data_IF_412649967727
#
_entry.id   IF_412649967727
#
_cell.length_a   1.000
_cell.length_b   1.000
_cell.length_c   1.000
_cell.angle_alpha   90.00
_cell.angle_beta   90.00
_cell.angle_gamma   90.00
#
_symmetry.space_group_name_H-M   'P 1'
#
loop_
_entity.id
_entity.type
_entity.pdbx_description
1 polymer ?
#
# COMPACT_ATOMS: atom_id res chain seq x y z
N UNK A 1 -33.61 -35.54 -7.79
CA UNK A 1 -33.53 -37.27 -7.04
C UNK A 1 -34.70 -37.88 -7.52
N UNK A 2 -36.27 -37.61 -6.46
CA UNK A 2 -37.21 -38.58 -6.58
C UNK A 2 -38.00 -38.55 -8.13
N UNK A 3 -38.15 -37.82 -8.91
CA UNK A 3 -37.96 -38.37 -10.35
C UNK A 3 -37.02 -38.95 -11.14
N UNK A 4 -35.89 -38.97 -10.93
CA UNK A 4 -35.00 -40.01 -11.73
C UNK A 4 -34.72 -41.54 -11.15
N UNK A 5 -35.17 -41.62 -9.41
CA UNK A 5 -35.28 -42.92 -9.30
C UNK A 5 -37.19 -43.50 -9.32
N UNK A 6 -37.51 -42.55 -9.80
CA UNK A 6 -39.25 -43.21 -10.21
C UNK A 6 -39.02 -43.44 -11.73
N UNK A 7 -38.22 -42.56 -12.53
CA UNK A 7 -38.14 -42.93 -13.62
C UNK A 7 -37.59 -44.32 -14.07
N UNK A 8 -36.41 -44.73 -13.00
CA UNK A 8 -35.62 -45.50 -13.14
C UNK A 8 -36.93 -47.06 -12.90
N UNK A 9 -37.75 -47.34 -11.94
CA UNK A 9 -38.53 -47.91 -11.27
C UNK A 9 -39.67 -48.07 -12.17
N UNK A 10 -40.37 -46.99 -12.99
CA UNK A 10 -41.04 -47.15 -14.24
C UNK A 10 -40.46 -48.32 -15.33
N UNK A 11 -39.29 -47.85 -15.80
CA UNK A 11 -38.62 -48.41 -16.74
C UNK A 11 -37.93 -50.06 -16.83
N UNK A 12 -37.84 -50.08 -15.49
CA UNK A 12 -37.73 -51.73 -15.01
C UNK A 12 -38.74 -52.60 -14.55
N UNK A 13 -39.95 -52.09 -14.33
CA UNK A 13 -41.25 -52.55 -14.08
C UNK A 13 -41.92 -52.61 -15.95
N UNK A 14 -41.71 -52.10 -16.30
CA UNK A 14 -42.18 -52.31 -17.81
C UNK A 14 -41.30 -53.41 -18.69
N UNK A 15 -39.97 -53.30 -18.54
CA UNK A 15 -38.97 -53.99 -19.07
C UNK A 15 -39.35 -55.64 -18.56
N UNK A 16 -39.55 -55.67 -17.36
CA UNK A 16 -39.94 -56.91 -16.45
C UNK A 16 -40.93 -57.66 -16.97
N UNK A 17 -42.42 -56.52 -17.16
CA UNK A 17 -43.31 -57.17 -17.78
C UNK A 17 -43.32 -58.18 -18.95
N UNK A 18 -42.42 -57.07 -20.05
CA UNK A 18 -42.03 -57.42 -21.34
C UNK A 18 -41.47 -59.06 -21.54
N UNK A 19 -40.49 -58.78 -20.06
CA UNK A 19 -39.60 -60.20 -20.14
C UNK A 19 -40.33 -61.41 -19.96
N UNK A 20 -41.58 -61.05 -19.09
CA UNK A 20 -42.36 -62.32 -18.35
C UNK A 20 -43.38 -62.68 -19.64
N UNK A 21 -43.06 -62.49 -20.41
CA UNK A 21 -43.77 -62.74 -22.13
C UNK A 21 -43.00 -64.54 -22.45
N UNK A 22 -41.60 -63.94 -22.11
CA UNK A 22 -40.76 -65.31 -22.74
C UNK A 22 -40.41 -66.28 -22.10
N UNK A 23 -40.44 -65.96 -20.75
CA UNK A 23 -40.31 -66.88 -19.74
C UNK A 23 -40.19 -66.65 -18.30
N UNK A 24 -40.84 -67.45 -17.13
CA UNK A 24 -40.49 -67.16 -16.09
C UNK A 24 -39.40 -66.66 -15.40
N UNK A 25 -38.19 -67.61 -15.84
CA UNK A 25 -37.11 -67.20 -15.40
C UNK A 25 -36.24 -65.90 -16.14
N UNK A 26 -36.31 -65.33 -17.00
CA UNK A 26 -36.42 -64.36 -17.52
C UNK A 26 -36.96 -62.95 -16.80
N UNK A 27 -38.37 -63.16 -16.44
CA UNK A 27 -38.79 -62.21 -15.29
C UNK A 27 -38.08 -62.28 -14.08
N UNK A 28 -37.38 -62.96 -13.51
CA UNK A 28 -36.90 -63.36 -12.16
C UNK A 28 -35.43 -62.27 -12.62
N UNK A 29 -34.90 -62.85 -13.36
CA UNK A 29 -33.43 -62.37 -13.59
C UNK A 29 -33.41 -60.67 -13.45
N UNK A 30 -34.42 -60.11 -14.43
CA UNK A 30 -34.86 -58.72 -15.40
C UNK A 30 -35.16 -57.91 -13.66
N UNK A 31 -36.03 -58.67 -12.63
CA UNK A 31 -36.62 -57.75 -11.47
C UNK A 31 -34.84 -57.51 -10.74
N UNK A 32 -34.32 -59.04 -10.33
CA UNK A 32 -33.13 -59.20 -9.86
C UNK A 32 -31.99 -57.81 -10.10
N UNK A 33 -31.94 -58.30 -11.61
CA UNK A 33 -31.05 -56.81 -12.04
C UNK A 33 -31.34 -55.22 -11.98
N UNK A 34 -33.04 -55.36 -12.22
CA UNK A 34 -33.66 -53.92 -11.27
C UNK A 34 -33.35 -53.51 -9.96
N UNK A 35 -33.56 -54.41 -9.14
CA UNK A 35 -33.03 -54.19 -7.93
C UNK A 35 -31.81 -53.53 -7.73
N UNK A 36 -31.06 -54.66 -7.64
CA UNK A 36 -29.30 -54.44 -7.93
C UNK A 36 -28.94 -52.62 -8.23
N UNK A 37 -29.65 -52.32 -9.42
CA UNK A 37 -29.42 -51.15 -10.06
C UNK A 37 -29.82 -49.97 -8.95
N UNK A 38 -30.93 -50.16 -8.62
CA UNK A 38 -31.75 -49.38 -7.84
C UNK A 38 -31.18 -49.01 -6.18
N UNK A 39 -30.51 -50.11 -6.17
CA UNK A 39 -29.42 -50.37 -4.72
C UNK A 39 -28.50 -49.49 -4.88
N UNK A 40 -27.75 -49.78 -5.90
CA UNK A 40 -26.89 -49.01 -6.62
C UNK A 40 -26.74 -47.34 -6.15
N UNK A 41 -27.74 -47.24 -7.44
CA UNK A 41 -28.42 -45.65 -7.15
C UNK A 41 -29.04 -44.76 -6.20
N UNK A 42 -29.38 -45.66 -5.04
CA UNK A 42 -29.51 -45.28 -3.90
C UNK A 42 -28.38 -45.02 -3.15
N UNK A 43 -27.45 -45.90 -3.04
CA UNK A 43 -25.97 -45.42 -2.14
C UNK A 43 -25.67 -44.35 -3.15
N UNK A 44 -24.97 -44.35 -4.25
CA UNK A 44 -24.52 -43.07 -5.17
C UNK A 44 -25.16 -42.12 -4.57
N UNK A 45 -26.36 -41.55 -5.13
CA UNK A 45 -27.07 -40.59 -4.12
C UNK A 45 -27.21 -39.73 -2.99
N UNK A 46 -26.78 -40.95 -2.01
CA UNK A 46 -26.70 -40.94 -0.28
C UNK A 46 -25.20 -40.15 -0.68
N UNK A 47 -24.68 -40.70 -0.99
CA UNK A 47 -23.01 -40.24 -1.26
C UNK A 47 -23.09 -39.15 -1.26
N UNK A 48 -23.43 -38.74 -3.16
CA UNK A 48 -23.53 -37.21 -3.47
C UNK A 48 -24.06 -36.34 -2.60
N UNK A 49 -25.03 -36.66 -1.49
CA UNK A 49 -25.36 -36.04 -1.13
C UNK A 49 -24.85 -35.75 0.47
N UNK A 50 -24.09 -36.76 0.81
CA UNK A 50 -23.14 -36.55 2.12
C UNK A 50 -22.27 -35.47 1.62
N UNK A 51 -21.39 -35.60 0.33
CA UNK A 51 -20.16 -34.98 0.12
C UNK A 51 -20.79 -33.30 -0.34
N UNK A 52 -21.86 -32.74 -0.53
CA UNK A 52 -22.37 -31.82 -0.75
C UNK A 52 -22.66 -30.86 0.41
N UNK A 53 -23.31 -31.63 1.22
CA UNK A 53 -23.65 -31.23 2.52
C UNK A 53 -22.17 -30.89 3.36
N UNK A 54 -21.34 -31.62 3.43
CA UNK A 54 -20.24 -31.50 4.00
C UNK A 54 -19.17 -30.38 3.32
N UNK A 55 -19.63 -29.86 1.62
CA UNK A 55 -19.20 -28.46 1.47
C UNK A 55 -20.19 -27.08 1.70
N UNK A 56 -21.04 -28.22 1.61
CA UNK A 56 -22.28 -26.43 2.75
C UNK A 56 -21.22 -26.12 3.96
N UNK A 57 -21.09 -27.05 4.98
CA UNK A 57 -20.87 -27.03 6.00
C UNK A 57 -19.23 -26.65 6.53
N UNK A 58 -18.43 -26.71 5.05
CA UNK A 58 -17.11 -26.17 5.14
C UNK A 58 -17.43 -24.76 4.90
N UNK A 59 -18.45 -24.66 3.91
CA UNK A 59 -18.50 -22.68 3.33
C UNK A 59 -19.14 -21.80 4.87
N UNK A 60 -20.33 -22.57 5.57
CA UNK A 60 -20.40 -21.77 7.03
C UNK A 60 -19.42 -21.35 7.84
N UNK A 61 -18.25 -22.84 8.14
CA UNK A 61 -16.99 -22.66 8.92
C UNK A 61 -16.46 -21.30 8.55
N UNK A 62 -15.81 -21.34 7.05
CA UNK A 62 -15.50 -20.19 6.50
C UNK A 62 -16.37 -18.84 7.07
N UNK A 63 -17.32 -18.81 6.41
CA UNK A 63 -18.37 -17.32 6.50
C UNK A 63 -17.94 -16.91 8.16
N UNK A 64 -18.09 -17.90 8.90
CA UNK A 64 -17.70 -17.80 10.35
C UNK A 64 -16.64 -17.99 10.96
N UNK A 65 -15.58 -17.45 10.38
CA UNK A 65 -14.33 -17.26 11.05
C UNK A 65 -13.42 -18.53 11.55
N UNK A 66 -13.55 -19.80 10.89
CA UNK A 66 -12.42 -20.65 11.23
C UNK A 66 -11.71 -20.64 10.15
N UNK A 67 -10.27 -20.44 10.57
CA UNK A 67 -9.13 -20.37 10.05
C UNK A 67 -8.73 -22.14 9.27
N UNK A 68 -9.12 -23.02 10.28
CA UNK A 68 -8.32 -24.08 9.76
C UNK A 68 -9.45 -24.66 9.06
N UNK A 69 -9.79 -24.68 7.72
CA UNK A 69 -10.44 -25.54 6.91
C UNK A 69 -9.72 -26.34 5.95
N UNK A 70 -9.45 -27.68 5.88
CA UNK A 70 -9.28 -28.61 5.52
C UNK A 70 -10.05 -28.85 4.40
N UNK A 71 -10.81 -29.25 3.32
CA UNK A 71 -11.48 -29.40 2.36
C UNK A 71 -11.09 -30.97 2.14
N UNK A 72 -11.61 -31.87 2.37
CA UNK A 72 -11.21 -33.54 2.50
C UNK A 72 -11.78 -33.61 0.64
N UNK A 73 -10.49 -33.99 0.28
CA UNK A 73 -10.71 -34.50 -1.41
C UNK A 73 -12.08 -35.01 -1.89
N UNK A 74 -12.89 -34.63 -2.58
CA UNK A 74 -14.01 -35.19 -3.71
C UNK A 74 -13.20 -35.78 -4.28
N UNK A 75 -13.81 -37.39 -4.82
CA UNK A 75 -12.54 -37.99 -5.62
C UNK A 75 -14.13 -37.76 -6.87
N UNK A 76 -15.08 -36.94 -6.85
CA UNK A 76 -15.85 -36.94 -8.11
C UNK A 76 -15.64 -35.99 -8.70
N UNK A 77 -15.35 -35.99 -10.13
CA UNK A 77 -15.19 -34.96 -11.47
C UNK A 77 -15.60 -33.75 -10.84
N UNK A 78 -16.90 -33.57 -11.21
CA UNK A 78 -17.57 -32.45 -11.23
C UNK A 78 -17.39 -31.25 -10.05
N UNK A 79 -17.77 -32.39 -8.50
CA UNK A 79 -17.59 -32.18 -6.97
C UNK A 79 -16.38 -31.67 -7.04
N UNK A 80 -15.21 -32.02 -7.71
CA UNK A 80 -14.02 -31.89 -7.07
C UNK A 80 -13.57 -30.58 -8.13
N UNK A 81 -14.00 -30.10 -8.96
CA UNK A 81 -13.81 -28.89 -9.97
C UNK A 81 -14.76 -27.55 -9.09
N UNK A 82 -15.92 -28.08 -8.62
CA UNK A 82 -16.55 -26.81 -7.77
C UNK A 82 -15.85 -26.44 -6.31
N UNK A 83 -15.29 -27.67 -5.71
CA UNK A 83 -14.73 -27.49 -4.42
C UNK A 83 -12.88 -26.50 -5.17
N UNK A 84 -12.51 -26.54 -5.56
CA UNK A 84 -11.27 -25.91 -6.23
C UNK A 84 -11.48 -24.73 -6.34
N UNK A 85 -12.58 -23.97 -7.41
CA UNK A 85 -13.41 -22.82 -7.28
C UNK A 85 -13.71 -22.55 -5.98
N UNK A 86 -14.43 -22.85 -5.22
CA UNK A 86 -14.59 -22.49 -4.15
C UNK A 86 -13.41 -21.93 -3.28
N UNK A 87 -12.66 -23.02 -2.93
CA UNK A 87 -11.25 -22.92 -2.54
C UNK A 87 -10.19 -21.55 -3.27
N UNK A 88 -10.58 -21.35 -4.12
CA UNK A 88 -9.95 -19.77 -5.15
C UNK A 88 -10.38 -19.02 -4.43
N UNK A 89 -11.86 -18.75 -4.61
CA UNK A 89 -12.87 -17.59 -3.95
C UNK A 89 -12.10 -17.48 -2.43
N UNK A 90 -12.63 -18.66 -1.48
CA UNK A 90 -12.37 -18.51 -0.30
C UNK A 90 -11.07 -17.87 0.23
N UNK A 91 -9.48 -18.43 -0.60
CA UNK A 91 -8.27 -17.72 -0.44
C UNK A 91 -8.45 -16.10 -0.93
N UNK A 92 -9.02 -16.11 -2.17
CA UNK A 92 -8.91 -14.34 -2.79
C UNK A 92 -9.88 -13.64 -1.61
N UNK A 93 -11.32 -14.01 -1.34
CA UNK A 93 -11.79 -13.24 -0.28
C UNK A 93 -10.71 -13.14 1.31
N UNK A 94 -10.31 -14.06 1.96
CA UNK A 94 -9.10 -14.08 2.66
C UNK A 94 -8.03 -13.05 2.36
N UNK A 95 -7.25 -13.18 1.57
CA UNK A 95 -6.27 -12.03 0.98
C UNK A 95 -6.82 -10.56 0.82
N UNK A 96 -8.39 -10.29 -0.12
CA UNK A 96 -8.44 -9.26 0.47
C UNK A 96 -9.26 -8.36 1.62
N UNK A 97 -9.83 -9.82 2.88
CA UNK A 97 -10.31 -8.99 4.00
C UNK A 97 -9.02 -8.61 4.75
N UNK A 98 -7.91 -9.54 4.54
CA UNK A 98 -6.62 -9.21 5.26
C UNK A 98 -5.88 -7.62 4.95
N UNK A 99 -6.05 -7.96 3.68
CA UNK A 99 -5.66 -5.89 2.71
C UNK A 99 -6.10 -4.94 3.46
N UNK A 100 -7.58 -5.40 3.20
CA UNK A 100 -8.57 -4.23 4.49
C UNK A 100 -8.21 -3.73 5.11
N UNK A 101 -8.35 -5.25 5.85
CA UNK A 101 -7.97 -4.74 7.65
C UNK A 101 -6.67 -3.89 7.97
N UNK A 102 -5.57 -4.32 7.02
CA UNK A 102 -4.13 -3.40 7.52
C UNK A 102 -4.49 -2.36 6.98
N UNK A 103 -5.18 -1.91 5.27
CA UNK A 103 -5.78 -0.37 5.53
C UNK A 103 -6.33 0.16 6.00
N UNK A 104 -7.57 -0.20 7.05
CA UNK A 104 -8.09 0.60 8.40
C UNK A 104 -7.13 0.48 8.89
N UNK A 105 -6.59 -0.54 9.45
CA UNK A 105 -5.44 -0.17 10.73
C UNK A 105 -4.35 1.28 10.15
N UNK A 106 -3.72 0.83 8.92
CA UNK A 106 -2.60 2.41 8.19
C UNK A 106 -3.92 3.56 8.80
N UNK A 107 -4.78 3.66 8.53
CA UNK A 107 -5.96 4.79 8.26
C UNK A 107 -6.13 4.91 9.84
N UNK A 108 -6.87 4.60 10.57
CA UNK A 108 -6.62 4.46 11.93
C UNK A 108 -5.32 5.20 12.86
N UNK A 109 -4.34 4.24 12.50
CA UNK A 109 -2.82 4.76 12.69
C UNK A 109 -2.49 6.43 12.73
N UNK A 110 -2.54 6.60 11.04
CA UNK A 110 -2.57 7.95 10.42
C UNK A 110 -3.27 9.12 10.77
N UNK A 111 -4.98 8.83 11.24
CA UNK A 111 -5.81 10.08 11.91
C UNK A 111 -5.27 10.28 13.13
N UNK A 112 -4.58 9.01 13.85
CA UNK A 112 -4.35 9.53 15.37
C UNK A 112 -3.31 10.19 15.50
N UNK A 113 -1.96 10.12 14.47
CA UNK A 113 -1.00 10.63 14.35
C UNK A 113 -0.97 11.97 13.80
N UNK A 114 -1.76 12.24 12.91
CA UNK A 114 -2.25 13.66 12.18
C UNK A 114 -3.14 14.49 13.41
N UNK A 115 -3.79 13.82 14.09
CA UNK A 115 -4.52 14.44 15.19
C UNK A 115 -3.17 14.80 16.39
N UNK A 116 -2.19 14.39 16.67
CA UNK A 116 -1.65 14.31 17.65
C UNK A 116 -0.53 15.29 17.72
N UNK A 117 -0.06 15.63 16.03
CA UNK A 117 0.74 16.42 15.11
C UNK A 117 -0.01 17.99 15.00
N UNK A 118 -1.24 17.46 14.93
CA UNK A 118 -1.68 18.94 15.00
C UNK A 118 -2.46 19.68 17.01
N UNK A 119 -2.36 18.60 17.53
CA UNK A 119 -2.99 18.76 18.79
C UNK A 119 -1.33 19.81 19.72
N UNK A 120 -0.04 19.73 19.24
CA UNK A 120 1.03 20.03 19.33
C UNK A 120 0.86 21.52 19.88
N UNK A 121 1.12 21.94 18.26
CA UNK A 121 1.10 23.46 17.91
C UNK A 121 -0.02 24.18 18.24
N UNK A 122 -0.96 23.82 18.33
CA UNK A 122 -2.58 24.44 18.72
C UNK A 122 -2.17 24.26 20.43
N UNK A 123 -1.36 23.66 20.93
CA UNK A 123 -1.34 24.06 22.40
C UNK A 123 -0.33 24.81 23.12
N UNK A 124 0.79 25.04 22.23
CA UNK A 124 1.65 25.89 21.80
C UNK A 124 0.92 27.13 21.67
N UNK A 125 -0.29 27.45 20.55
CA UNK A 125 -0.41 28.56 20.39
C UNK A 125 -1.07 29.13 21.57
N UNK A 126 -1.94 28.37 21.88
CA UNK A 126 -2.62 28.80 23.19
C UNK A 126 -2.21 28.99 24.44
N UNK A 127 -1.22 28.34 24.72
CA UNK A 127 -0.12 28.99 25.96
C UNK A 127 0.35 30.62 25.44
N UNK A 128 1.27 30.75 23.86
CA UNK A 128 1.22 32.31 23.57
C UNK A 128 0.21 33.06 24.00
N UNK A 129 -0.92 32.61 23.51
CA UNK A 129 -2.11 33.54 23.25
C UNK A 129 -2.12 33.84 25.03
N UNK A 130 -2.41 33.00 25.85
CA UNK A 130 -2.12 33.38 27.21
C UNK A 130 -1.39 34.23 27.90
N UNK A 131 -0.02 33.98 27.43
CA UNK A 131 1.02 35.10 27.77
C UNK A 131 0.89 36.38 27.74
N UNK A 132 0.65 36.55 26.11
CA UNK A 132 0.61 37.95 25.50
C UNK A 132 -0.62 38.59 26.37
N UNK A 133 -1.47 37.79 26.69
CA UNK A 133 -2.70 38.21 27.39
C UNK A 133 -2.54 39.13 28.80
N UNK A 134 -1.18 38.91 29.05
CA UNK A 134 -0.88 38.74 30.85
C UNK A 134 -0.16 40.25 30.95
N UNK A 135 -0.89 41.07 31.48
CA UNK A 135 -0.48 42.40 32.17
C UNK A 135 1.04 42.49 32.59
N UNK A 136 1.51 43.70 31.86
CA UNK A 136 3.21 43.51 32.20
C UNK A 136 3.73 43.22 31.10
N UNK A 137 3.84 42.51 29.95
CA UNK A 137 4.45 41.83 29.05
C UNK A 137 5.36 43.24 28.35
N UNK A 138 6.32 43.11 28.12
CA UNK A 138 7.34 44.47 27.25
C UNK A 138 6.80 44.23 25.52
N UNK A 139 6.96 45.02 25.32
CA UNK A 139 6.70 45.53 23.43
C UNK A 139 7.62 44.78 23.00
N UNK A 140 9.07 44.35 23.49
CA UNK A 140 9.82 43.31 22.52
C UNK A 140 9.41 41.49 22.80
N UNK A 141 9.22 41.46 24.23
CA UNK A 141 7.96 40.06 24.32
C UNK A 141 7.09 39.86 23.13
N UNK A 142 6.17 40.66 23.32
CA UNK A 142 4.79 40.78 22.42
C UNK A 142 5.47 40.42 20.52
N UNK A 143 5.94 41.05 20.57
CA UNK A 143 6.56 40.76 18.92
C UNK A 143 7.77 39.45 18.82
N UNK A 144 7.97 39.11 19.90
CA UNK A 144 8.70 37.82 19.69
C UNK A 144 7.95 36.72 19.44
N UNK A 145 6.24 36.69 20.42
CA UNK A 145 5.48 35.89 20.61
C UNK A 145 4.38 35.73 19.73
N UNK A 146 4.18 37.15 18.63
CA UNK A 146 3.41 37.21 17.19
C UNK A 146 4.54 36.67 16.57
N UNK A 147 6.11 36.67 16.63
CA UNK A 147 6.47 35.85 15.70
C UNK A 147 6.51 34.37 16.10
N UNK A 148 6.43 33.71 16.55
CA UNK A 148 6.34 32.21 17.62
C UNK A 148 5.09 32.03 16.88
N UNK A 149 3.79 32.48 16.99
CA UNK A 149 2.33 32.11 16.66
C UNK A 149 2.39 32.21 15.54
N UNK A 150 3.45 33.46 14.25
CA UNK A 150 3.07 33.07 13.05
C UNK A 150 4.25 31.70 12.19
N UNK A 151 4.89 31.58 13.08
CA UNK A 151 5.45 30.26 12.47
C UNK A 151 4.93 29.14 12.73
N UNK A 152 4.00 28.90 14.15
CA UNK A 152 3.11 27.92 14.36
C UNK A 152 2.13 28.13 13.53
N UNK A 153 1.59 28.87 13.16
CA UNK A 153 0.70 28.81 11.93
C UNK A 153 0.48 28.25 10.46
N UNK A 154 1.90 28.94 10.27
CA UNK A 154 2.89 28.22 8.90
C UNK A 154 3.00 26.83 9.04
N UNK A 155 3.29 26.27 10.07
CA UNK A 155 3.52 24.65 10.51
C UNK A 155 2.21 23.85 10.13
N UNK A 156 1.35 24.49 10.59
CA UNK A 156 0.08 24.00 10.73
C UNK A 156 -0.71 23.79 9.03
N UNK A 157 -0.52 25.35 8.40
CA UNK A 157 -0.84 25.11 7.24
C UNK A 157 0.01 24.00 6.30
N UNK A 158 1.27 24.07 6.73
CA UNK A 158 1.85 23.41 5.57
C UNK A 158 1.54 21.92 6.23
N UNK A 159 1.25 21.60 7.04
CA UNK A 159 1.18 20.35 7.57
C UNK A 159 -0.52 20.00 6.75
N UNK A 160 -1.71 20.50 6.49
CA UNK A 160 -2.82 20.53 5.91
C UNK A 160 -2.37 20.70 4.30
N UNK A 161 -1.49 21.23 3.68
CA UNK A 161 -1.82 21.27 2.48
C UNK A 161 -0.87 19.85 2.26
N UNK A 162 0.25 19.38 2.81
CA UNK A 162 0.70 18.20 2.64
C UNK A 162 -0.16 16.73 2.52
N UNK A 163 -1.02 16.91 3.63
CA UNK A 163 -2.04 15.64 3.79
C UNK A 163 -3.31 15.72 2.72
N UNK A 164 -3.67 17.16 2.15
CA UNK A 164 -4.44 17.00 1.02
C UNK A 164 -3.57 16.36 0.17
N UNK A 165 -2.51 16.96 0.09
CA UNK A 165 -1.70 16.11 -1.18
C UNK A 165 -1.36 14.67 -1.33
N UNK A 166 -1.21 14.06 0.09
CA UNK A 166 -1.01 12.48 0.18
C UNK A 166 -2.74 11.58 0.04
N UNK A 167 -3.66 12.79 0.43
CA UNK A 167 -5.14 12.12 0.37
C UNK A 167 -5.30 11.88 -1.21
N UNK A 168 -4.87 12.97 -1.96
CA UNK A 168 -4.55 13.12 -3.16
C UNK A 168 -4.28 12.48 -3.94
N UNK A 169 -3.11 11.81 -3.93
CA UNK A 169 -2.67 10.78 -4.11
C UNK A 169 -2.85 9.08 -3.75
N UNK A 170 -3.31 9.38 -2.58
CA UNK A 170 -4.04 8.00 -2.05
C UNK A 170 -5.29 7.44 -2.73
N UNK A 171 -5.99 8.66 -3.23
CA UNK A 171 -7.33 8.55 -4.00
C UNK A 171 -7.20 8.33 -5.54
N UNK A 172 -5.91 8.32 -5.74
CA UNK A 172 -5.65 8.17 -7.54
C UNK A 172 -6.49 9.25 -7.99
N UNK A 173 -6.59 10.32 -7.66
CA UNK A 173 -7.31 11.62 -8.17
C UNK A 173 -6.38 12.57 -8.44
N UNK A 174 -5.22 12.49 -8.17
CA UNK A 174 -3.83 12.81 -8.70
C UNK A 174 -3.69 13.40 -10.07
N UNK A 175 -3.96 14.21 -11.11
CA UNK A 175 -4.10 14.45 -12.30
C UNK A 175 -2.31 14.79 -12.64
N UNK A 176 -1.94 13.75 -12.96
CA UNK A 176 0.08 14.06 -12.94
C UNK A 176 -0.20 13.95 -14.83
N UNK A 177 0.22 15.03 -14.93
CA UNK A 177 1.58 14.94 -16.70
C UNK A 177 2.30 14.22 -16.59
N UNK A 178 2.57 13.17 -17.60
CA UNK A 178 3.39 12.35 -18.14
C UNK A 178 4.23 13.06 -19.38
N UNK A 179 5.04 14.28 -19.01
CA UNK A 179 6.44 14.85 -20.15
C UNK A 179 7.36 14.65 -19.91
N UNK A 180 8.08 14.94 -20.71
CA UNK A 180 9.63 15.01 -20.62
C UNK A 180 10.14 15.98 -19.99
N UNK A 181 10.74 15.46 -18.86
CA UNK A 181 11.35 16.38 -17.86
C UNK A 181 12.94 16.10 -17.46
N UNK A 182 13.57 17.16 -17.68
CA UNK A 182 15.35 17.31 -17.57
C UNK A 182 15.63 17.30 -16.38
N UNK A 183 16.68 16.26 -15.89
CA UNK A 183 16.71 16.39 -14.44
C UNK A 183 17.15 17.63 -14.32
N UNK A 184 18.29 18.40 -14.58
CA UNK A 184 19.12 19.50 -14.20
C UNK A 184 17.88 20.62 -14.05
N UNK A 185 17.14 21.27 -14.63
CA UNK A 185 16.30 21.84 -14.58
C UNK A 185 15.06 21.43 -13.06
N UNK A 186 14.84 20.22 -13.37
CA UNK A 186 13.85 19.64 -12.10
C UNK A 186 14.90 20.11 -10.75
N UNK A 187 16.35 19.58 -10.79
CA UNK A 187 17.09 19.71 -9.54
C UNK A 187 17.26 21.41 -9.53
N UNK A 188 17.18 21.91 -10.32
CA UNK A 188 17.54 23.55 -10.17
C UNK A 188 16.47 24.02 -9.47
N UNK A 189 15.26 23.91 -9.90
CA UNK A 189 13.94 24.29 -9.33
C UNK A 189 13.66 23.67 -7.85
N UNK A 190 14.13 22.46 -7.40
CA UNK A 190 13.36 22.34 -6.54
C UNK A 190 14.58 22.81 -5.49
N UNK A 191 15.84 23.52 -5.69
CA UNK A 191 16.80 24.04 -4.68
C UNK A 191 16.65 25.55 -4.90
N UNK A 192 15.74 26.00 -6.04
CA UNK A 192 15.78 27.39 -5.86
C UNK A 192 15.20 27.82 -4.10
N UNK A 193 13.96 26.82 -4.07
CA UNK A 193 13.05 27.18 -2.94
C UNK A 193 13.96 26.89 -1.87
N UNK A 194 15.28 26.30 -1.70
CA UNK A 194 15.81 25.73 -0.03
C UNK A 194 17.17 26.61 -0.24
N UNK A 195 17.86 27.59 -1.17
CA UNK A 195 18.98 28.12 -1.27
C UNK A 195 19.20 29.27 -0.11
N UNK A 196 18.03 29.91 0.44
CA UNK A 196 18.44 30.55 1.38
C UNK A 196 18.84 29.88 2.61
N UNK A 197 18.03 29.35 2.89
CA UNK A 197 18.37 28.20 4.05
C UNK A 197 19.28 26.96 3.89
N UNK A 198 20.30 26.71 2.89
CA UNK A 198 21.33 26.42 2.21
C UNK A 198 22.46 27.35 3.15
N UNK A 199 22.10 28.62 2.63
CA UNK A 199 23.21 29.57 3.05
C UNK A 199 23.07 30.16 4.60
N UNK A 200 22.12 30.15 5.01
CA UNK A 200 21.89 30.32 6.43
C UNK A 200 22.46 29.40 6.98
N UNK A 201 22.65 28.13 6.56
CA UNK A 201 23.20 27.01 7.51
C UNK A 201 24.79 26.82 6.77
N UNK A 202 25.19 27.31 5.81
CA UNK A 202 26.58 27.32 5.75
C UNK A 202 26.76 25.97 4.76
N UNK A 203 25.80 25.28 3.73
CA UNK A 203 25.84 24.02 3.54
C UNK A 203 26.07 24.52 1.48
N UNK A 204 27.27 23.67 1.62
CA UNK A 204 27.24 24.20 -0.07
C UNK A 204 26.82 22.57 -0.97
N UNK A 205 26.09 23.28 -2.24
CA UNK A 205 24.80 22.38 -2.84
C UNK A 205 25.79 22.06 -4.34
N UNK A 206 26.41 21.13 -4.52
CA UNK A 206 27.14 20.68 -5.80
C UNK A 206 26.23 20.34 -6.54
N UNK A 207 25.71 20.77 -7.80
CA UNK A 207 24.95 20.17 -8.70
C UNK A 207 26.08 19.51 -9.73
N UNK A 208 26.33 18.03 -10.01
CA UNK A 208 27.12 17.65 -11.17
C UNK A 208 26.11 16.86 -11.76
N UNK A 209 25.23 17.07 -12.06
CA UNK A 209 24.30 16.39 -13.33
C UNK A 209 24.67 16.79 -14.51
N UNK A 210 23.93 15.87 -15.24
CA UNK A 210 24.59 15.79 -17.01
C UNK A 210 23.70 16.73 -17.79
N UNK A 211 23.91 17.30 -18.78
CA UNK A 211 22.53 18.11 -19.33
C UNK A 211 21.47 17.44 -20.15
N UNK A 212 21.60 15.85 -20.43
CA UNK A 212 21.17 15.15 -20.90
C UNK A 212 19.98 14.38 -20.55
N UNK A 213 20.06 14.19 -19.08
CA UNK A 213 19.83 13.02 -18.32
C UNK A 213 17.77 13.93 -18.65
N UNK A 214 17.02 13.10 -18.71
CA UNK A 214 15.62 13.00 -18.90
C UNK A 214 14.98 12.05 -18.53
N UNK A 215 13.57 11.94 -17.72
CA UNK A 215 12.35 10.99 -17.51
C UNK A 215 11.03 11.39 -18.01
N UNK A 216 9.93 10.80 -17.95
CA UNK A 216 8.70 10.79 -18.19
C UNK A 216 8.24 10.76 -17.16
N UNK A 217 7.64 11.96 -16.52
CA UNK A 217 6.78 12.16 -15.37
C UNK A 217 6.37 13.96 -15.33
N UNK A 218 5.64 13.70 -14.34
CA UNK A 218 5.02 14.94 -13.96
C UNK A 218 6.30 16.28 -13.18
N UNK A 219 6.27 17.31 -13.93
CA UNK A 219 7.24 18.40 -13.04
C UNK A 219 7.26 18.97 -11.71
N UNK A 220 6.29 19.37 -11.88
CA UNK A 220 5.59 19.62 -10.42
C UNK A 220 5.49 19.01 -9.23
N UNK A 221 5.15 17.88 -9.39
CA UNK A 221 4.98 16.92 -8.32
C UNK A 221 6.77 16.07 -7.84
N UNK A 222 7.21 16.11 -8.77
CA UNK A 222 8.67 15.25 -9.01
C UNK A 222 9.59 16.28 -8.49
N UNK A 223 9.68 17.84 -9.02
CA UNK A 223 10.10 19.04 -7.82
C UNK A 223 9.43 19.19 -6.60
N UNK A 224 8.43 18.82 -6.30
CA UNK A 224 8.20 18.51 -4.73
C UNK A 224 8.50 17.65 -3.92
N UNK A 225 9.01 16.20 -4.68
CA UNK A 225 9.53 15.22 -4.20
C UNK A 225 10.86 15.41 -3.80
N UNK A 226 11.90 15.45 -5.04
CA UNK A 226 13.30 16.25 -5.26
C UNK A 226 13.59 17.16 -4.21
N UNK A 227 12.84 18.24 -3.81
CA UNK A 227 12.89 18.95 -3.07
C UNK A 227 12.61 18.93 -1.31
N UNK A 228 11.81 17.83 -0.95
CA UNK A 228 11.70 17.21 0.07
C UNK A 228 12.87 16.71 0.35
N UNK A 229 13.46 15.74 -0.61
CA UNK A 229 15.00 15.12 -0.04
C UNK A 229 16.11 16.19 0.19
N UNK A 230 16.08 17.26 -0.82
CA UNK A 230 16.95 18.07 -0.75
C UNK A 230 17.18 18.45 0.84
N UNK A 231 15.59 19.35 1.28
CA UNK A 231 15.45 19.61 2.65
C UNK A 231 15.98 18.65 3.98
N UNK A 232 15.49 17.61 3.49
CA UNK A 232 16.28 16.61 4.62
C UNK A 232 17.77 16.45 4.80
N UNK A 233 18.48 16.26 3.37
CA UNK A 233 19.96 16.46 3.18
C UNK A 233 20.35 17.66 4.03
N UNK A 234 19.66 19.30 3.48
CA UNK A 234 20.09 20.38 4.42
C UNK A 234 19.89 20.39 6.09
N UNK A 235 18.86 19.96 6.12
CA UNK A 235 18.70 19.58 7.55
C UNK A 235 19.57 18.48 8.46
N UNK A 236 19.85 17.82 7.91
CA UNK A 236 21.07 16.57 7.97
C UNK A 236 22.25 16.66 8.35
N UNK A 237 22.83 17.70 7.34
CA UNK A 237 24.07 18.50 7.10
C UNK A 237 24.28 18.98 8.52
N UNK A 238 25.52 18.83 8.65
CA UNK A 238 26.64 19.96 9.52
C UNK A 238 26.51 21.56 8.41
N UNK A 239 27.14 22.69 10.03
CA UNK A 239 27.41 23.62 9.20
C UNK A 239 29.03 23.76 8.51
N UNK A 240 29.05 24.13 7.16
CA UNK A 240 30.08 23.91 6.05
C UNK A 240 30.09 22.51 5.88
N UNK A 241 29.46 21.83 5.75
CA UNK A 241 28.94 20.52 5.53
C UNK A 241 28.79 20.80 3.63
N UNK A 242 28.44 20.19 2.85
CA UNK A 242 28.03 19.66 1.38
C UNK A 242 27.30 18.55 1.38
N UNK A 243 26.52 19.29 -0.14
CA UNK A 243 25.56 17.73 -0.72
C UNK A 243 25.94 17.99 -2.34
N UNK A 244 25.87 16.45 -2.45
CA UNK A 244 26.49 16.76 -3.92
C UNK A 244 25.41 15.79 -4.50
N UNK A 245 24.46 16.50 -5.82
CA UNK A 245 23.68 15.61 -6.72
C UNK A 245 24.29 15.60 -7.65
N UNK A 246 23.96 14.33 -8.49
CA UNK A 246 24.52 13.75 -10.17
C UNK A 246 22.97 13.35 -10.60
N UNK A 247 23.03 12.97 -11.46
CA UNK A 247 22.16 12.36 -12.56
C UNK A 247 22.36 11.60 -13.36
N UNK A 248 22.42 10.45 -13.96
CA UNK A 248 22.68 9.45 -15.14
C UNK A 248 21.26 9.28 -15.89
N UNK A 249 21.52 8.73 -17.01
CA UNK A 249 20.24 8.16 -18.08
C UNK A 249 20.55 6.71 -18.37
N UNK A 250 20.48 5.59 -18.27
CA UNK A 250 20.98 4.87 -19.01
C UNK A 250 19.44 4.18 -19.74
N UNK A 251 19.38 2.62 -20.70
CA UNK A 251 17.95 1.95 -21.47
C UNK A 251 17.15 1.69 -20.58
N UNK A 252 17.41 1.51 -19.26
CA UNK A 252 16.37 1.28 -18.58
C UNK A 252 15.57 2.10 -17.46
N UNK A 253 16.38 3.09 -17.04
CA UNK A 253 15.92 4.11 -15.80
C UNK A 253 16.90 5.85 -16.25
N UNK A 254 16.38 6.53 -15.60
CA UNK A 254 16.89 7.78 -15.03
C UNK A 254 17.15 7.53 -13.88
N UNK A 255 18.61 8.13 -13.58
CA UNK A 255 18.71 8.14 -11.84
C UNK A 255 19.02 9.11 -11.63
N UNK A 256 18.78 9.78 -10.27
CA UNK A 256 19.13 10.92 -9.52
C UNK A 256 19.54 10.70 -8.21
N UNK A 257 20.98 11.15 -8.05
CA UNK A 257 21.34 10.66 -6.19
C UNK A 257 22.01 11.77 -5.71
N UNK A 258 21.78 11.62 -4.66
CA UNK A 258 21.57 13.39 -3.62
C UNK A 258 22.63 12.54 -2.25
N UNK A 259 23.69 12.50 -1.86
CA UNK A 259 24.45 12.56 -1.08
C UNK A 259 24.61 14.00 -0.32
N UNK A 260 24.86 13.52 1.04
CA UNK A 260 25.20 14.09 1.90
C UNK A 260 25.89 14.23 2.56
N UNK A 261 26.79 14.96 3.49
CA UNK A 261 28.01 15.10 4.40
C UNK A 261 27.70 15.11 5.95
N UNK A 262 26.22 14.56 5.94
CA UNK A 262 25.95 14.49 7.63
C UNK A 262 26.53 13.33 8.32
N UNK A 263 25.72 13.06 9.28
CA UNK A 263 26.05 11.47 10.46
C UNK A 263 25.39 9.94 9.73
N UNK A 264 24.63 10.38 8.10
CA UNK A 264 24.31 9.35 7.77
C UNK A 264 22.90 8.88 8.44
N UNK A 265 22.31 7.09 8.37
CA UNK A 265 20.97 7.22 9.20
C UNK A 265 21.78 6.34 9.33
N UNK A 266 20.51 5.67 10.73
CA UNK A 266 21.10 4.25 11.18
C UNK A 266 20.26 3.40 10.97
N UNK A 267 21.03 2.25 10.64
CA UNK A 267 20.32 1.04 9.67
C UNK A 267 19.59 0.69 10.23
N UNK A 268 19.19 0.56 11.95
CA UNK A 268 18.18 0.11 12.17
C UNK A 268 17.01 0.65 11.52
N UNK A 269 16.87 2.03 11.42
CA UNK A 269 16.04 3.07 10.60
C UNK A 269 15.61 3.02 9.22
N UNK A 270 16.85 2.82 8.39
CA UNK A 270 17.10 3.17 6.85
C UNK A 270 15.40 2.50 6.17
N UNK A 271 14.90 1.64 6.85
CA UNK A 271 13.81 1.11 6.19
C UNK A 271 12.03 1.92 6.26
N UNK A 272 12.29 3.04 7.74
CA UNK A 272 11.28 3.28 8.07
C UNK A 272 11.07 4.86 7.96
N UNK A 273 12.32 5.61 7.22
CA UNK A 273 12.35 6.82 7.25
C UNK A 273 11.14 7.38 6.02
N UNK A 274 10.69 6.27 5.50
CA UNK A 274 9.56 6.78 4.45
C UNK A 274 8.30 6.21 4.83
N UNK A 275 8.18 6.48 6.24
CA UNK A 275 6.68 5.60 6.66
C UNK A 275 6.66 6.60 6.88
N UNK A 276 4.91 7.28 7.03
CA UNK A 276 4.17 8.43 7.86
C UNK A 276 4.49 8.48 9.09
N UNK A 277 5.11 9.84 9.19
CA UNK A 277 4.85 10.91 10.95
C UNK A 277 6.03 10.15 11.27
N UNK A 278 6.99 9.03 10.73
CA UNK A 278 7.98 8.42 11.06
C UNK A 278 9.68 10.14 11.15
N UNK A 279 9.90 10.13 13.01
CA UNK A 279 10.58 11.13 12.90
C UNK A 279 11.54 10.29 14.26
N UNK A 280 13.13 10.54 14.44
CA UNK A 280 13.72 10.54 15.43
C UNK A 280 13.68 11.49 16.43
N UNK A 281 13.73 10.90 17.79
CA UNK A 281 13.42 12.00 19.22
C UNK A 281 14.57 13.14 18.79
N UNK A 282 15.12 13.42 18.10
CA UNK A 282 16.46 14.33 18.32
C UNK A 282 16.20 15.26 16.74
N UNK A 283 14.78 14.84 15.92
CA UNK A 283 14.83 16.22 15.10
C UNK A 283 13.48 16.64 14.72
N UNK A 284 12.46 16.48 16.43
CA UNK A 284 11.18 16.72 16.77
C UNK A 284 10.90 17.92 16.06
N UNK A 285 12.76 19.02 16.02
CA UNK A 285 12.19 20.37 16.26
C UNK A 285 11.77 21.02 14.72
N UNK A 286 12.04 20.25 13.77
CA UNK A 286 12.23 20.72 12.15
C UNK A 286 11.57 20.04 11.01
N UNK A 287 10.40 18.56 11.74
CA UNK A 287 10.04 18.30 11.03
C UNK A 287 9.02 17.20 11.42
N UNK A 288 7.61 17.01 10.59
CA UNK A 288 6.47 15.81 11.14
C UNK A 288 6.88 14.47 10.66
N UNK A 289 7.69 14.30 9.52
CA UNK A 289 7.84 12.91 9.12
C UNK A 289 7.43 12.40 8.12
N UNK A 290 6.97 13.50 7.51
CA UNK A 290 6.09 13.14 6.21
C UNK A 290 6.57 13.92 5.02
N UNK A 291 7.89 14.43 4.94
CA UNK A 291 7.84 14.70 3.77
C UNK A 291 8.75 13.39 2.66
N UNK A 292 9.66 12.68 3.43
CA UNK A 292 10.16 11.73 2.64
C UNK A 292 9.00 10.05 2.16
N UNK A 293 7.91 10.46 3.22
CA UNK A 293 6.87 9.26 2.52
C UNK A 293 6.16 9.79 1.48
N UNK A 294 5.95 11.27 1.75
CA UNK A 294 4.75 12.16 0.04
C UNK A 294 6.32 11.58 -0.99
N UNK A 295 7.79 12.11 -1.05
CA UNK A 295 8.37 11.69 -1.87
C UNK A 295 7.91 10.06 -2.42
N UNK A 296 8.58 9.28 -1.71
CA UNK A 296 7.94 7.96 -2.09
C UNK A 296 7.33 7.43 -3.05
N UNK A 297 5.98 8.23 -2.26
CA UNK A 297 4.37 8.17 -2.97
C UNK A 297 4.10 8.92 -4.60
N UNK A 298 4.97 10.11 -4.56
CA UNK A 298 4.85 11.02 -5.40
C UNK A 298 5.75 10.27 -7.01
N UNK A 299 7.17 9.63 -6.34
CA UNK A 299 7.72 9.04 -7.31
C UNK A 299 7.19 7.80 -7.86
N UNK A 300 6.18 7.06 -6.73
CA UNK A 300 5.63 5.94 -7.46
C UNK A 300 4.60 6.18 -8.52
N UNK A 301 3.59 7.14 -8.38
CA UNK A 301 2.76 7.84 -9.45
C UNK A 301 3.28 7.95 -10.77
N UNK A 302 4.91 8.33 -10.60
CA UNK A 302 5.92 8.93 -12.22
C UNK A 302 6.78 7.50 -12.17
N UNK A 303 6.39 6.48 -12.13
CA UNK A 303 7.01 4.97 -12.31
C UNK A 303 8.72 4.88 -11.57
N UNK A 304 8.50 5.47 -10.48
CA UNK A 304 10.07 5.95 -10.18
C UNK A 304 9.80 5.13 -8.70
N UNK A 305 10.79 5.03 -7.78
CA UNK A 305 11.18 4.54 -6.61
C UNK A 305 12.50 5.62 -6.03
N UNK A 306 12.26 5.36 -4.96
CA UNK A 306 13.24 6.10 -3.88
C UNK A 306 14.13 5.07 -2.94
N UNK A 307 15.28 5.20 -2.42
CA UNK A 307 16.04 4.20 -1.25
C UNK A 307 17.21 5.32 -0.67
N UNK A 308 17.12 4.64 0.28
CA UNK A 308 18.35 5.62 1.01
C UNK A 308 19.59 4.18 1.32
N UNK A 309 20.61 4.91 1.68
CA UNK A 309 21.83 3.99 2.13
C UNK A 309 22.77 5.56 2.64
N UNK A 310 23.42 4.81 3.45
CA UNK A 310 24.73 5.47 4.19
C UNK A 310 25.68 5.38 2.89
N UNK A 311 26.44 6.63 2.77
CA UNK A 311 27.68 7.05 1.93
C UNK A 311 28.89 6.38 2.44
N UNK A 312 29.55 5.85 1.51
CA UNK A 312 31.17 5.15 1.90
C UNK A 312 32.31 6.21 3.15
N UNK A 313 31.74 7.02 2.95
CA UNK A 313 32.24 8.27 3.36
C UNK A 313 31.95 9.40 4.84
N UNK A 314 31.00 8.25 4.91
CA UNK A 314 29.62 9.40 6.06
C UNK A 314 28.54 9.93 5.06
N UNK A 315 27.74 10.18 6.01
CA UNK A 315 26.11 10.95 5.33
C UNK A 315 25.24 10.03 4.76
N UNK A 316 24.19 10.60 4.15
CA UNK A 316 23.02 10.15 3.53
C UNK A 316 22.83 10.00 1.79
N UNK A 317 23.15 8.52 1.06
CA UNK A 317 22.46 8.58 -0.09
C UNK A 317 21.45 8.43 -0.37
N UNK A 318 20.40 9.18 -1.09
CA UNK A 318 19.43 9.40 -1.14
C UNK A 318 18.86 8.86 -3.28
N UNK A 319 18.60 7.69 -3.50
CA UNK A 319 18.87 7.72 -5.20
C UNK A 319 17.39 7.12 -5.06
N UNK A 320 17.08 8.27 -6.17
CA UNK A 320 15.96 8.09 -6.68
C UNK A 320 16.05 7.81 -8.25
N UNK A 321 15.50 6.51 -8.89
CA UNK A 321 14.75 5.90 -10.33
C UNK A 321 13.78 6.25 -10.75
N UNK A 322 13.69 6.86 -12.15
CA UNK A 322 12.58 6.45 -12.78
C UNK A 322 12.96 5.39 -14.00
N UNK A 323 12.22 4.61 -14.09
CA UNK A 323 11.66 3.59 -14.96
C UNK A 323 11.41 4.31 -16.67
N UNK A 324 12.06 3.78 -17.64
CA UNK A 324 11.48 4.16 -18.98
C UNK A 324 10.54 2.75 -19.31
N UNK A 325 9.51 3.02 -19.43
CA UNK A 325 8.57 1.86 -20.18
C UNK A 325 9.14 1.05 -20.96
N UNK A 326 9.40 -0.37 -20.92
CA UNK A 326 9.94 -1.26 -21.92
C UNK A 326 8.73 -1.38 -23.00
N UNK A 327 8.26 -0.83 -24.16
CA UNK A 327 8.16 -0.65 -24.80
C UNK A 327 7.51 -2.47 -25.78
#
# INVERSE_FOLDING_TARGET
MKKITALHLSITIVFSIWCGFFSIYALLISLSMGLILLIINILWNKKRYLQINNLCNSIDKVLFGDDQISFSSCNDGELSILQSEIQKMTLRLREQNSALEKDKSILKNSIADISHQLRTPLTSMNLIVSMIKKQGTSANEQMEYIRNLTQLLGRIQWLIDVLLKLSQLDAGVADMKKESVNCNDLIRSAFESLEISAEIKGVEVQNNTGKNACFKGDFLWCREAVANVLKNCIDHTPSNGYIIISANENPLFTEIIIEDSGKGIPENILNNIFQRFYTTADISKNGYGIGLCLSRQILSENNGTIQAENGKNGGAVFIIRFYKSVI
#
